data_IF_487964059807
#
_entry.id   IF_487964059807
#
_cell.length_a   1.000
_cell.length_b   1.000
_cell.length_c   1.000
_cell.angle_alpha   90.00
_cell.angle_beta   90.00
_cell.angle_gamma   90.00
#
_symmetry.space_group_name_H-M   'P 1'
#
loop_
_entity.id
_entity.type
_entity.pdbx_description
1 polymer ?
#
# COMPACT_ATOMS: atom_id res chain seq x y z
N UNK A 1 45.31 10.65 -40.97
CA UNK A 1 45.03 9.58 -40.02
C UNK A 1 44.59 10.11 -38.34
N UNK A 2 45.14 10.77 -38.06
CA UNK A 2 45.08 10.86 -35.80
C UNK A 2 44.24 11.88 -35.90
N UNK A 3 43.39 12.74 -36.54
CA UNK A 3 42.68 13.99 -36.77
C UNK A 3 41.06 12.93 -36.48
N UNK A 4 41.03 11.62 -37.32
CA UNK A 4 39.73 11.13 -37.30
C UNK A 4 39.44 9.96 -36.22
N UNK A 5 40.57 9.87 -35.13
CA UNK A 5 40.73 9.01 -34.30
C UNK A 5 39.74 9.84 -32.62
N UNK A 6 40.16 11.04 -32.70
CA UNK A 6 39.49 12.06 -31.70
C UNK A 6 38.68 12.28 -31.99
N UNK A 7 38.09 12.43 -32.64
CA UNK A 7 36.83 13.04 -33.46
C UNK A 7 36.44 11.37 -32.34
N UNK A 8 36.60 10.44 -32.90
CA UNK A 8 35.58 9.13 -32.24
C UNK A 8 35.71 9.15 -30.91
N UNK A 9 36.84 9.34 -30.40
CA UNK A 9 37.27 9.61 -28.96
C UNK A 9 36.01 10.67 -28.54
N UNK A 10 36.27 11.46 -29.15
CA UNK A 10 35.10 12.62 -28.24
C UNK A 10 33.50 12.19 -28.47
N UNK A 11 33.31 11.20 -29.40
CA UNK A 11 31.91 11.07 -29.25
C UNK A 11 31.36 9.95 -28.44
N UNK A 12 32.29 8.85 -28.02
CA UNK A 12 32.26 7.72 -27.34
C UNK A 12 32.59 8.11 -26.02
N UNK A 13 33.08 9.95 -25.52
CA UNK A 13 32.95 10.13 -24.36
C UNK A 13 31.36 11.08 -23.74
N UNK A 14 31.09 11.23 -24.83
CA UNK A 14 29.87 12.03 -24.58
C UNK A 14 28.41 11.23 -24.18
N UNK A 15 28.67 10.12 -24.87
CA UNK A 15 27.63 8.56 -24.51
C UNK A 15 27.69 7.94 -23.16
N UNK A 16 28.64 8.42 -22.44
CA UNK A 16 28.24 7.82 -20.92
C UNK A 16 27.67 8.93 -19.91
N UNK A 17 26.88 9.61 -20.25
CA UNK A 17 26.72 10.06 -19.29
C UNK A 17 25.01 10.31 -19.54
N UNK A 18 24.61 9.25 -20.24
CA UNK A 18 23.16 8.85 -20.31
C UNK A 18 22.34 7.74 -18.97
N UNK A 19 23.17 7.89 -17.89
CA UNK A 19 23.10 6.40 -17.07
C UNK A 19 21.13 7.32 -16.83
N UNK A 20 20.52 6.38 -17.36
CA UNK A 20 19.39 5.69 -16.59
C UNK A 20 18.73 5.77 -15.60
N UNK A 21 17.84 7.03 -15.76
CA UNK A 21 16.42 7.46 -14.53
C UNK A 21 15.66 6.05 -14.46
N UNK A 22 16.49 5.36 -13.93
CA UNK A 22 16.15 3.67 -13.44
C UNK A 22 14.54 4.16 -13.11
N UNK A 23 13.28 3.41 -13.72
CA UNK A 23 11.97 3.85 -13.51
C UNK A 23 11.70 3.22 -12.02
N UNK A 24 12.08 4.69 -11.21
CA UNK A 24 11.41 4.39 -9.76
C UNK A 24 10.16 5.00 -9.93
N UNK A 25 9.50 3.40 -10.52
CA UNK A 25 7.96 3.37 -9.71
C UNK A 25 7.87 3.67 -8.12
N UNK A 26 7.99 5.22 -8.02
CA UNK A 26 7.07 5.18 -6.75
C UNK A 26 6.12 4.33 -7.34
N UNK A 27 5.51 3.19 -6.68
CA UNK A 27 3.99 3.26 -6.33
C UNK A 27 3.43 4.26 -5.31
N UNK A 28 3.35 5.38 -6.14
CA UNK A 28 2.73 6.44 -5.51
C UNK A 28 1.22 5.75 -5.77
N UNK A 29 0.76 4.56 -4.63
CA UNK A 29 -0.71 5.04 -4.47
C UNK A 29 -1.00 6.18 -4.21
N UNK A 30 -1.33 7.06 -4.87
CA UNK A 30 -1.58 8.24 -4.32
C UNK A 30 -3.18 8.39 -3.97
N UNK A 31 -3.32 9.02 -2.83
CA UNK A 31 -4.97 9.00 -2.22
C UNK A 31 -5.51 9.01 -2.76
N UNK A 32 -6.55 8.82 -3.49
CA UNK A 32 -7.86 8.75 -4.06
C UNK A 32 -9.29 9.69 -3.60
N UNK A 33 -10.10 10.18 -3.97
CA UNK A 33 -10.75 10.71 -3.56
C UNK A 33 -12.49 10.13 -3.93
N UNK A 34 -13.71 9.80 -3.79
CA UNK A 34 -14.75 9.58 -4.73
C UNK A 34 -15.52 10.58 -4.04
N UNK A 35 -16.29 11.56 -4.57
CA UNK A 35 -17.15 12.16 -4.78
C UNK A 35 -18.72 11.54 -4.20
N UNK A 36 -19.09 12.01 -2.90
CA UNK A 36 -20.48 11.27 -2.83
C UNK A 36 -21.72 12.08 -3.09
N UNK A 37 -22.12 11.30 -4.65
CA UNK A 37 -23.29 11.37 -5.27
C UNK A 37 -24.82 10.74 -4.16
N UNK A 38 -24.48 9.87 -3.06
CA UNK A 38 -25.71 9.66 -2.40
C UNK A 38 -25.11 8.11 -2.30
N UNK A 39 -23.89 7.65 -2.13
CA UNK A 39 -23.73 6.30 -1.76
C UNK A 39 -23.48 5.80 -0.56
N UNK A 40 -23.17 7.07 0.33
CA UNK A 40 -23.15 6.90 1.50
C UNK A 40 -24.58 6.68 2.73
N UNK A 41 -24.36 5.60 3.05
CA UNK A 41 -25.29 5.60 4.30
C UNK A 41 -25.06 5.28 5.60
N UNK A 42 -26.27 5.70 6.61
CA UNK A 42 -25.31 4.74 8.08
C UNK A 42 -25.91 3.72 7.97
N UNK A 43 -25.81 3.46 8.94
CA UNK A 43 -26.33 1.90 9.44
C UNK A 43 -27.65 1.89 9.92
N UNK A 44 -28.54 2.40 9.67
CA UNK A 44 -29.98 2.76 9.62
C UNK A 44 -30.79 2.63 7.74
N UNK A 45 -29.77 2.89 6.80
CA UNK A 45 -29.64 3.58 5.28
C UNK A 45 -30.13 4.98 5.27
N UNK A 46 -29.83 5.92 6.50
CA UNK A 46 -30.15 7.17 6.04
C UNK A 46 -29.33 7.59 5.21
N UNK A 47 -29.30 8.68 4.50
CA UNK A 47 -28.32 8.97 3.58
C UNK A 47 -27.64 9.82 4.24
N UNK A 48 -26.46 9.88 3.70
CA UNK A 48 -25.30 10.65 4.28
C UNK A 48 -24.96 11.93 3.38
N UNK A 49 -25.80 12.78 3.26
CA UNK A 49 -25.05 14.50 1.95
C UNK A 49 -24.17 14.76 3.39
N UNK A 50 -23.59 15.03 4.16
CA UNK A 50 -22.72 15.76 5.11
C UNK A 50 -21.91 15.04 4.43
N UNK A 51 -21.26 13.65 4.54
CA UNK A 51 -19.83 13.32 3.43
C UNK A 51 -19.62 14.02 2.06
N UNK A 52 -18.73 14.55 2.06
CA UNK A 52 -18.21 15.29 0.56
C UNK A 52 -17.87 14.16 -0.26
N UNK A 53 -16.17 13.34 0.06
CA UNK A 53 -15.77 12.62 -0.40
C UNK A 53 -15.26 11.40 -0.09
N UNK A 54 -14.76 10.25 0.38
CA UNK A 54 -14.39 8.95 1.17
C UNK A 54 -13.14 8.69 -0.07
N UNK A 55 -12.71 8.08 0.97
CA UNK A 55 -11.42 7.07 0.14
C UNK A 55 -10.66 6.01 1.03
N UNK A 56 -10.36 4.71 0.72
CA UNK A 56 -9.13 4.21 0.77
C UNK A 56 -7.61 4.39 0.77
N UNK A 57 -6.99 4.55 1.82
CA UNK A 57 -5.44 4.33 1.76
C UNK A 57 -4.68 3.85 2.68
N UNK A 58 -3.75 2.38 2.56
CA UNK A 58 -3.32 1.94 3.35
C UNK A 58 -3.69 1.49 4.66
N UNK A 59 -5.17 1.12 4.72
CA UNK A 59 -5.65 0.52 5.50
C UNK A 59 -6.30 1.20 6.47
N UNK A 60 -6.56 2.59 6.02
CA UNK A 60 -7.67 3.64 6.68
C UNK A 60 -8.40 3.91 5.65
N UNK A 61 -9.79 3.74 5.94
CA UNK A 61 -10.91 4.02 5.57
C UNK A 61 -10.90 6.11 5.85
N UNK A 62 -11.05 6.94 4.96
CA UNK A 62 -11.59 8.13 5.71
C UNK A 62 -12.77 8.75 4.78
N UNK A 63 -13.36 9.61 5.60
CA UNK A 63 -14.56 10.09 4.96
C UNK A 63 -14.55 11.92 4.72
N UNK A 64 -14.88 12.58 4.64
CA UNK A 64 -14.22 14.24 4.65
C UNK A 64 -15.69 14.90 4.50
N UNK A 65 -15.84 15.49 5.41
CA UNK A 65 -17.33 15.80 5.92
C UNK A 65 -17.59 17.68 5.73
N UNK A 66 -18.21 17.96 5.83
CA UNK A 66 -18.67 19.43 5.70
C UNK A 66 -18.34 20.13 7.13
N UNK A 67 -18.52 19.37 8.13
CA UNK A 67 -17.73 19.97 9.51
C UNK A 67 -16.39 19.10 9.96
N UNK A 68 -15.81 18.46 9.58
CA UNK A 68 -14.73 17.91 9.43
C UNK A 68 -14.37 16.25 8.90
N UNK A 69 -13.66 15.59 9.58
CA UNK A 69 -13.30 14.26 8.83
C UNK A 69 -13.20 12.88 9.82
N UNK A 70 -14.21 12.19 9.34
CA UNK A 70 -14.29 10.42 9.90
C UNK A 70 -13.41 9.83 9.36
N UNK A 71 -12.79 8.96 10.48
CA UNK A 71 -11.41 8.13 10.05
C UNK A 71 -11.65 6.79 10.63
N UNK A 72 -11.23 5.74 10.13
CA UNK A 72 -11.26 4.45 10.88
C UNK A 72 -10.12 3.36 10.66
N UNK A 73 -9.41 2.37 11.34
CA UNK A 73 -8.08 2.11 11.26
C UNK A 73 -8.19 0.89 11.26
N UNK A 74 -8.15 -0.33 11.00
CA UNK A 74 -7.99 -1.79 10.82
C UNK A 74 -6.61 -2.48 11.54
N UNK A 75 -6.52 -2.59 13.09
CA UNK A 75 -5.27 -3.88 13.65
C UNK A 75 -5.72 -5.33 13.80
N UNK A 76 -4.57 -5.74 12.77
CA UNK A 76 -4.69 -7.38 12.84
C UNK A 76 -3.86 -7.82 14.18
N UNK A 77 -4.67 -7.97 15.18
CA UNK A 77 -3.82 -9.13 16.46
C UNK A 77 -2.87 -10.23 15.98
N UNK A 78 -3.93 -10.94 15.84
CA UNK A 78 -3.13 -12.69 15.07
C UNK A 78 -4.28 -12.81 13.57
N UNK A 79 -2.92 -13.75 13.10
CA UNK A 79 -3.85 -14.21 12.11
C UNK A 79 -4.34 -15.69 12.52
N UNK A 80 -5.40 -16.11 11.89
CA UNK A 80 -6.38 -17.78 12.65
C UNK A 80 -5.18 -18.71 11.60
N UNK A 81 -3.87 -19.21 12.56
CA UNK A 81 -3.57 -20.58 11.45
C UNK A 81 -4.50 -21.22 10.85
N UNK A 82 -4.53 -21.39 9.50
CA UNK A 82 -5.04 -21.93 8.80
C UNK A 82 -5.06 -23.84 9.44
N UNK A 83 -5.87 -24.02 10.22
CA UNK A 83 -6.07 -25.47 10.16
C UNK A 83 -6.05 -26.51 8.93
N UNK A 84 -5.04 -26.41 7.99
CA UNK A 84 -4.84 -27.46 6.64
C UNK A 84 -5.04 -29.04 7.07
N UNK A 85 -6.29 -29.39 8.18
CA UNK A 85 -6.55 -30.89 8.20
C UNK A 85 -5.12 -31.60 8.72
N UNK A 86 -4.41 -31.12 9.62
CA UNK A 86 -3.47 -31.91 10.10
C UNK A 86 -3.84 -32.68 10.92
N UNK A 87 -3.47 -34.16 10.97
CA UNK A 87 -4.53 -35.23 12.02
C UNK A 87 -3.87 -34.83 13.09
N UNK A 88 -4.91 -34.87 14.02
CA UNK A 88 -3.94 -34.58 15.25
C UNK A 88 -3.37 -35.35 16.27
N UNK A 89 -3.12 -36.90 15.61
CA UNK A 89 -2.09 -37.60 16.15
C UNK A 89 -0.74 -37.32 15.95
N UNK A 90 -0.68 -36.17 15.14
CA UNK A 90 0.87 -35.41 14.96
C UNK A 90 0.92 -34.45 15.47
N UNK A 91 -0.10 -33.97 16.32
CA UNK A 91 -0.30 -32.58 17.14
C UNK A 91 0.32 -32.55 18.21
N UNK A 92 1.54 -31.75 18.03
CA UNK A 92 2.81 -31.88 19.38
C UNK A 92 2.10 -31.86 20.65
N UNK A 93 2.62 -32.38 22.13
CA UNK A 93 1.74 -32.20 22.95
C UNK A 93 2.07 -31.00 23.65
N UNK A 94 0.12 -30.86 24.28
CA UNK A 94 -0.02 -29.50 24.99
C UNK A 94 1.57 -29.30 26.19
N UNK A 95 2.45 -28.59 25.85
CA UNK A 95 3.60 -28.29 27.04
C UNK A 95 4.64 -27.55 26.14
N UNK A 96 4.96 -27.37 25.01
CA UNK A 96 5.98 -26.57 24.58
C UNK A 96 5.34 -25.16 24.38
N UNK A 97 5.48 -24.12 25.85
CA UNK A 97 5.00 -23.16 25.85
C UNK A 97 5.73 -22.07 24.91
N UNK A 98 5.89 -21.16 23.93
CA UNK A 98 6.21 -20.29 23.29
C UNK A 98 6.62 -19.07 24.50
N UNK A 99 7.86 -18.31 23.81
CA UNK A 99 8.18 -17.07 25.08
C UNK A 99 7.50 -16.23 25.44
N UNK A 100 6.89 -15.83 26.11
CA UNK A 100 6.43 -14.29 26.52
C UNK A 100 7.56 -13.51 26.02
N UNK A 101 6.72 -12.91 24.93
CA UNK A 101 7.49 -11.07 24.86
C UNK A 101 7.77 -10.24 26.21
N UNK A 102 8.94 -9.70 26.36
CA UNK A 102 9.00 -8.86 27.50
C UNK A 102 8.09 -7.43 27.17
#
# INVERSE_FOLDING_TARGET
>A
MRFLSALSSLLLSLSLNAQSIADYKTTQSGVSFTENKGQVSDQHYNPRPDVLYSGNSGGLNFHIRTDGISYQMTRIDSWKEDDMGLPEELAMPDGASQPKAQ
#
